data_IF_971828436251
#
_entry.id   IF_971828436251
#
_cell.length_a   1.000
_cell.length_b   1.000
_cell.length_c   1.000
_cell.angle_alpha   90.00
_cell.angle_beta   90.00
_cell.angle_gamma   90.00
#
_symmetry.space_group_name_H-M   'P 1'
#
loop_
_entity.id
_entity.type
_entity.pdbx_description
1 polymer ?
#
# COMPACT_ATOMS: atom_id res chain seq x y z
N UNK A 1 1.15 13.60 14.52
CA UNK A 1 0.92 12.14 14.55
C UNK A 1 -0.32 12.63 13.29
N UNK A 2 -0.44 10.92 12.54
CA UNK A 2 -1.47 11.25 11.75
C UNK A 2 -2.04 10.06 11.71
N UNK A 3 -3.55 9.91 11.78
CA UNK A 3 -4.43 8.58 12.06
C UNK A 3 -4.90 8.25 10.70
N UNK A 4 -4.37 6.63 10.72
CA UNK A 4 -4.78 6.35 9.31
C UNK A 4 -6.48 5.42 10.03
N UNK A 5 -7.91 5.95 9.18
CA UNK A 5 -9.48 4.51 8.90
C UNK A 5 -8.77 3.36 8.57
N UNK A 6 -8.30 2.59 8.65
CA UNK A 6 -7.52 1.67 8.73
C UNK A 6 -8.87 0.69 8.29
N UNK A 7 -9.64 -0.01 7.97
CA UNK A 7 -10.49 -0.44 7.82
C UNK A 7 -10.34 -2.09 7.31
N UNK A 8 -10.98 -2.84 7.65
CA UNK A 8 -10.76 -4.46 7.20
C UNK A 8 -12.17 -4.62 5.82
N UNK A 9 -11.05 -5.88 5.49
CA UNK A 9 -12.29 -6.54 4.27
C UNK A 9 -13.51 -7.40 4.80
N UNK A 10 -14.07 -7.31 3.55
CA UNK A 10 -14.29 -6.00 2.32
C UNK A 10 -15.13 -5.32 2.90
N UNK A 11 -14.37 -3.92 2.21
CA UNK A 11 -14.80 -2.61 2.15
C UNK A 11 -16.01 -2.83 1.06
N UNK A 12 -16.27 -3.87 0.46
CA UNK A 12 -17.88 -3.53 -0.26
C UNK A 12 -18.48 -4.70 -0.50
N UNK A 13 -19.54 -4.50 -1.24
CA UNK A 13 -20.47 -6.27 -1.51
C UNK A 13 -21.46 -6.56 0.21
N UNK A 14 -21.83 -7.61 0.43
CA UNK A 14 -23.21 -7.60 1.37
C UNK A 14 -22.59 -7.76 2.81
N UNK A 15 -21.71 -7.97 3.06
CA UNK A 15 -21.31 -8.05 4.18
C UNK A 15 -20.21 -7.28 4.53
N UNK A 16 -19.95 -6.07 3.56
CA UNK A 16 -19.22 -5.06 4.16
C UNK A 16 -19.88 -3.38 5.33
N UNK A 17 -21.00 -3.92 5.33
CA UNK A 17 -21.88 -2.69 5.87
C UNK A 17 -21.67 -2.32 7.12
N UNK A 18 -20.80 -3.59 7.70
CA UNK A 18 -20.29 -2.92 9.41
C UNK A 18 -19.02 -2.01 9.01
N UNK A 19 -17.74 -3.03 8.21
CA UNK A 19 -16.92 -1.78 8.05
C UNK A 19 -16.50 -0.36 7.41
N UNK A 20 -18.13 -0.66 6.94
CA UNK A 20 -18.46 0.96 6.04
C UNK A 20 -18.90 1.77 7.18
N UNK A 21 -19.52 1.42 7.49
CA UNK A 21 -19.98 2.29 9.15
C UNK A 21 -18.41 2.51 9.85
N UNK A 22 -17.65 1.71 10.15
CA UNK A 22 -16.61 1.91 11.59
C UNK A 22 -15.48 2.67 10.10
N UNK A 23 -15.70 2.41 8.94
CA UNK A 23 -14.97 3.80 8.90
C UNK A 23 -15.26 5.10 9.02
N UNK A 24 -16.77 5.59 8.32
CA UNK A 24 -17.55 6.68 8.42
C UNK A 24 -17.30 6.74 9.85
N UNK A 25 -17.44 6.46 10.89
CA UNK A 25 -17.49 6.71 12.52
C UNK A 25 -16.21 7.16 12.79
N UNK A 26 -14.76 6.22 12.24
CA UNK A 26 -13.27 7.25 12.22
C UNK A 26 -13.35 8.41 11.66
N UNK A 27 -14.04 8.74 10.69
CA UNK A 27 -13.87 10.08 9.76
C UNK A 27 -14.20 10.83 10.63
N UNK A 28 -15.70 10.92 11.31
CA UNK A 28 -16.93 11.79 12.24
C UNK A 28 -15.84 11.44 13.79
N UNK A 29 -15.33 11.16 13.51
CA UNK A 29 -14.02 10.65 14.70
C UNK A 29 -12.69 11.89 14.95
N UNK A 30 -12.65 12.04 13.58
CA UNK A 30 -11.10 13.04 13.11
C UNK A 30 -10.31 12.05 12.72
N UNK A 31 -9.99 11.18 12.22
CA UNK A 31 -9.18 10.20 11.75
C UNK A 31 -8.46 11.03 10.32
N UNK A 32 -7.18 11.45 10.24
CA UNK A 32 -6.71 11.97 9.43
C UNK A 32 -6.63 11.53 7.42
N UNK A 33 -6.63 10.46 7.70
CA UNK A 33 -6.41 9.62 6.55
C UNK A 33 -7.56 7.98 6.19
N UNK A 34 -7.90 8.10 5.22
CA UNK A 34 -8.73 7.16 4.96
C UNK A 34 -7.53 5.88 4.08
N UNK A 35 -8.25 4.69 5.18
CA UNK A 35 -7.59 3.86 4.71
C UNK A 35 -8.52 2.24 4.19
N UNK A 36 -7.85 1.49 4.21
CA UNK A 36 -7.77 0.26 3.91
C UNK A 36 -6.93 -0.89 3.21
N UNK A 37 -7.48 -2.07 3.28
CA UNK A 37 -6.88 -3.46 2.61
C UNK A 37 -7.28 -4.19 1.37
N UNK A 38 -7.43 -3.43 0.15
CA UNK A 38 -8.51 -4.17 -1.12
C UNK A 38 -8.29 -5.20 -1.57
N UNK A 39 -7.19 -5.60 -0.94
CA UNK A 39 -6.23 -6.99 -1.50
C UNK A 39 -6.64 -8.33 -0.94
N UNK A 40 -7.48 -8.57 0.05
CA UNK A 40 -7.33 -8.87 1.26
C UNK A 40 -9.19 -9.36 1.21
N UNK A 41 -9.49 -9.14 0.45
CA UNK A 41 -11.27 -9.23 0.33
C UNK A 41 -11.48 -9.30 -1.17
N UNK A 42 -12.77 -9.78 -1.59
CA UNK A 42 -13.60 -9.88 -2.78
C UNK A 42 -13.54 -8.74 -3.21
N UNK A 43 -14.02 -8.29 -4.86
CA UNK A 43 -14.08 -6.74 -4.80
C UNK A 43 -13.14 -5.58 -4.97
N UNK A 44 -11.75 -5.95 -4.94
CA UNK A 44 -10.51 -5.66 -4.50
C UNK A 44 -10.38 -4.07 -5.32
N UNK A 45 -11.14 -3.78 -6.40
CA UNK A 45 -11.23 -2.97 -7.14
C UNK A 45 -11.99 -1.85 -6.64
N UNK A 46 -13.66 -2.34 -6.02
CA UNK A 46 -15.04 -1.72 -6.12
C UNK A 46 -14.26 -1.06 -4.69
N UNK A 47 -13.36 -1.66 -3.68
CA UNK A 47 -13.04 -1.07 -2.62
C UNK A 47 -12.25 -0.51 -2.60
N UNK A 48 -10.89 -0.22 -3.30
CA UNK A 48 -10.63 0.84 -3.81
C UNK A 48 -11.17 2.44 -3.91
N UNK A 49 -12.68 1.97 -5.20
CA UNK A 49 -13.39 2.80 -5.68
C UNK A 49 -13.95 3.94 -4.31
N UNK A 50 -14.67 2.78 -3.13
CA UNK A 50 -15.41 3.56 -1.85
C UNK A 50 -14.34 4.18 -1.09
N UNK A 51 -13.05 3.88 -1.26
CA UNK A 51 -12.02 4.65 0.18
C UNK A 51 -11.95 5.90 -0.89
N UNK A 52 -11.67 6.16 -1.94
CA UNK A 52 -11.48 7.23 -2.81
C UNK A 52 -12.75 8.41 -2.83
N UNK A 53 -14.23 7.51 -2.73
CA UNK A 53 -15.27 8.00 -2.88
C UNK A 53 -15.76 9.00 -1.07
N UNK A 54 -15.08 7.99 -0.16
CA UNK A 54 -15.20 8.40 1.27
C UNK A 54 -14.35 9.33 0.91
N UNK A 55 -12.95 9.28 0.91
CA UNK A 55 -11.72 10.27 1.09
C UNK A 55 -12.27 12.22 0.42
N UNK A 56 -12.85 11.41 -0.92
CA UNK A 56 -13.49 12.88 -1.90
C UNK A 56 -14.75 13.62 -0.49
N UNK A 57 -15.29 13.19 -0.01
CA UNK A 57 -16.14 13.68 0.23
C UNK A 57 -15.97 14.44 2.12
N UNK A 58 -15.02 13.45 2.60
CA UNK A 58 -14.49 14.33 3.98
C UNK A 58 -13.03 15.09 3.84
N UNK A 59 -12.90 15.55 2.24
CA UNK A 59 -11.64 16.24 1.77
C UNK A 59 -10.41 15.86 2.72
N UNK A 60 -9.88 14.57 3.05
CA UNK A 60 -8.92 13.54 3.49
C UNK A 60 -7.94 13.07 2.50
N UNK A 61 -6.95 12.62 2.53
CA UNK A 61 -5.71 11.54 1.25
C UNK A 61 -6.54 10.40 1.76
N UNK A 62 -5.43 9.31 1.18
CA UNK A 62 -6.15 8.30 1.26
C UNK A 62 -4.48 7.50 1.10
N UNK A 63 -4.44 6.45 1.82
CA UNK A 63 -3.50 5.82 2.19
C UNK A 63 -3.76 4.14 2.51
N UNK A 64 -3.29 3.57 1.18
CA UNK A 64 -4.31 1.58 1.40
C UNK A 64 -3.13 0.96 1.27
N UNK A 65 -3.02 0.23 2.45
CA UNK A 65 -2.15 -1.37 1.96
C UNK A 65 -2.67 -1.62 0.71
N UNK A 66 -1.89 -2.24 -0.25
CA UNK A 66 -2.26 -1.94 -1.72
C UNK A 66 -0.78 -2.90 -2.08
N UNK A 67 -2.16 -4.40 -2.50
CA UNK A 67 -0.86 -5.34 -3.32
C UNK A 67 -0.05 -5.88 -2.38
N UNK A 68 -0.06 -6.08 -1.27
CA UNK A 68 0.86 -6.80 0.05
C UNK A 68 0.55 -8.32 -0.35
N UNK A 69 0.99 -8.57 -1.42
CA UNK A 69 0.94 -10.47 -1.71
C UNK A 69 2.20 -10.41 -3.02
N UNK A 70 2.39 -11.78 -2.68
CA UNK A 70 3.50 -12.43 -4.01
C UNK A 70 2.74 -12.69 -4.96
N UNK A 71 0.90 -12.62 -5.47
CA UNK A 71 0.65 -12.72 -6.60
C UNK A 71 1.17 -11.71 -7.29
N UNK A 72 1.35 -11.62 -8.53
CA UNK A 72 1.65 -10.70 -9.77
C UNK A 72 0.37 -10.25 -10.55
N UNK A 73 -0.59 -11.00 -10.23
CA UNK A 73 -2.55 -10.50 -10.73
C UNK A 73 -3.32 -9.32 -10.04
N UNK A 74 -2.39 -9.38 -8.63
CA UNK A 74 -2.97 -8.33 -7.88
C UNK A 74 -2.13 -6.92 -8.02
N UNK A 75 -3.19 -5.87 -8.66
CA UNK A 75 -2.22 -4.39 -9.24
C UNK A 75 -3.25 -3.81 -9.16
N UNK A 76 -4.13 -3.56 -7.46
CA UNK A 76 -5.06 -2.45 -7.15
C UNK A 76 -4.12 -1.20 -7.34
N UNK A 77 -2.93 -0.95 -7.29
CA UNK A 77 -2.89 0.45 -7.28
C UNK A 77 -2.78 1.14 -8.96
N UNK A 78 -3.10 0.04 -9.78
CA UNK A 78 -3.55 0.90 -11.16
C UNK A 78 -5.16 1.64 -11.00
N UNK A 79 -5.90 0.63 -10.43
CA UNK A 79 -7.40 1.33 -9.67
C UNK A 79 -7.26 2.30 -9.57
N UNK A 80 -5.87 2.71 -8.41
CA UNK A 80 -5.76 4.16 -7.71
C UNK A 80 -5.40 4.93 -8.77
N UNK A 81 -4.95 4.62 -9.33
CA UNK A 81 -3.80 5.46 -10.52
C UNK A 81 -5.33 6.15 -11.33
N UNK A 82 -5.90 5.03 -11.47
CA UNK A 82 -7.28 5.89 -12.67
C UNK A 82 -8.46 6.04 -11.58
N UNK A 83 -8.84 6.44 -10.53
CA UNK A 83 -9.31 7.07 -9.96
C UNK A 83 -8.70 8.28 -9.53
N UNK A 84 -7.50 8.43 -9.35
CA UNK A 84 -6.79 9.95 -9.35
C UNK A 84 -7.18 10.60 -10.48
N UNK A 85 -6.78 9.75 -11.95
CA UNK A 85 -6.55 10.59 -13.44
C UNK A 85 -8.07 10.70 -13.30
N UNK A 86 -9.05 9.93 -13.29
CA UNK A 86 -10.46 10.49 -13.29
C UNK A 86 -11.44 11.26 -12.97
N UNK A 87 -10.85 11.11 -11.63
CA UNK A 87 -11.68 11.60 -10.81
C UNK A 87 -11.46 13.44 -10.08
N UNK A 88 -10.28 13.72 -11.19
CA UNK A 88 -9.55 14.96 -10.33
C UNK A 88 -9.72 15.01 -8.51
N UNK A 89 -9.03 13.98 -8.24
CA UNK A 89 -8.95 13.58 -6.83
C UNK A 89 -7.46 14.17 -6.22
N UNK A 90 -7.96 15.50 -5.56
CA UNK A 90 -6.76 16.50 -5.26
C UNK A 90 -6.12 16.84 -4.00
N UNK A 91 -6.39 15.11 -3.04
CA UNK A 91 -5.63 15.02 -1.17
C UNK A 91 -4.60 14.16 -2.04
N UNK A 92 -3.52 14.06 -1.26
CA UNK A 92 -2.51 13.45 -1.32
C UNK A 92 -3.06 11.54 -1.12
N UNK A 93 -2.51 11.34 -1.95
CA UNK A 93 -2.47 9.36 -2.47
C UNK A 93 -1.48 8.80 -1.84
N UNK A 94 -1.17 7.75 -1.32
CA UNK A 94 -0.22 6.64 -0.94
C UNK A 94 -0.79 4.91 -1.14
N UNK A 95 0.14 4.27 -1.74
CA UNK A 95 -0.14 3.36 -1.99
C UNK A 95 1.30 2.55 -0.96
N UNK A 96 0.67 1.99 0.48
CA UNK A 96 1.44 1.29 1.03
C UNK A 96 1.92 -0.42 0.63
N UNK A 97 3.15 -0.75 1.12
CA UNK A 97 3.57 -2.14 0.40
C UNK A 97 3.63 -2.40 -1.04
N UNK A 98 2.92 -2.40 -2.06
CA UNK A 98 2.72 -2.74 -3.50
C UNK A 98 3.46 -3.92 -3.60
N UNK A 99 4.16 -4.74 -3.02
CA UNK A 99 4.60 -6.08 -2.98
C UNK A 99 4.77 -6.94 -4.41
N UNK A 100 3.66 -7.25 -4.77
CA UNK A 100 3.16 -7.59 -6.13
C UNK A 100 3.60 -6.64 -7.20
N UNK A 101 3.69 -5.99 -7.33
CA UNK A 101 4.80 -5.15 -8.45
C UNK A 101 6.31 -5.50 -8.13
N UNK A 102 7.15 -5.98 -7.51
CA UNK A 102 8.44 -6.92 -7.39
C UNK A 102 8.39 -8.11 -7.95
N UNK A 103 6.94 -8.24 -8.10
CA UNK A 103 7.00 -9.97 -9.14
C UNK A 103 6.61 -9.90 -10.07
N UNK A 104 6.58 -8.55 -10.92
CA UNK A 104 6.15 -8.23 -12.36
C UNK A 104 7.75 -8.72 -12.77
N UNK A 105 7.79 -8.45 -14.43
CA UNK A 105 8.99 -8.67 -15.64
C UNK A 105 9.41 -7.44 -15.05
N UNK A 106 10.59 -6.80 -15.24
CA UNK A 106 11.28 -5.73 -15.87
C UNK A 106 10.22 -4.29 -16.47
N UNK A 107 10.09 -5.02 -17.78
CA UNK A 107 9.10 -4.28 -18.44
C UNK A 107 8.11 -3.74 -17.77
N UNK A 108 7.39 -4.97 -17.00
CA UNK A 108 5.95 -4.20 -16.49
C UNK A 108 6.24 -3.19 -14.99
N UNK A 109 7.23 -3.67 -14.55
CA UNK A 109 7.60 -2.85 -13.41
C UNK A 109 8.00 -1.37 -14.01
N UNK A 110 9.00 -1.32 -14.70
CA UNK A 110 8.99 0.02 -15.25
C UNK A 110 7.48 0.50 -15.64
N UNK A 111 6.69 -0.06 -16.12
CA UNK A 111 5.33 0.72 -17.04
C UNK A 111 4.69 1.20 -16.24
N UNK A 112 4.29 0.18 -15.28
CA UNK A 112 3.68 0.31 -13.99
C UNK A 112 4.50 1.51 -12.94
N UNK A 113 5.06 1.68 -12.97
CA UNK A 113 5.96 2.92 -12.07
C UNK A 113 5.81 3.40 -12.66
N UNK A 114 5.48 4.13 -14.36
CA UNK A 114 5.49 5.37 -14.87
C UNK A 114 3.77 6.08 -14.58
N UNK A 115 3.02 4.80 -14.45
CA UNK A 115 1.48 4.72 -14.20
C UNK A 115 1.20 5.50 -12.59
N UNK A 116 2.37 4.82 -11.81
CA UNK A 116 2.24 5.28 -10.43
C UNK A 116 2.65 6.92 -10.32
N UNK A 117 3.39 7.57 -11.07
CA UNK A 117 4.64 8.41 -11.16
C UNK A 117 3.40 9.55 -12.03
N UNK A 118 3.22 9.18 -13.10
CA UNK A 118 2.10 10.09 -13.76
C UNK A 118 0.47 10.53 -12.54
N UNK A 119 0.38 9.48 -11.97
CA UNK A 119 -0.40 9.82 -10.97
C UNK A 119 -0.26 10.33 -9.75
N UNK A 120 0.87 10.62 -9.64
CA UNK A 120 1.60 11.32 -8.51
C UNK A 120 1.32 10.70 -7.30
N UNK A 121 1.52 8.95 -7.24
CA UNK A 121 1.22 8.31 -6.00
C UNK A 121 2.02 8.26 -5.40
N UNK A 122 2.27 8.24 -4.20
CA UNK A 122 3.28 7.78 -3.08
C UNK A 122 3.66 6.52 -2.85
N UNK A 123 4.27 5.94 -3.00
CA UNK A 123 4.79 4.42 -2.60
C UNK A 123 5.63 4.37 -1.48
N UNK A 124 4.77 3.21 -0.54
CA UNK A 124 5.78 3.24 0.92
C UNK A 124 5.77 1.75 1.09
N UNK A 125 7.34 1.08 0.85
CA UNK A 125 7.31 -0.21 0.80
C UNK A 125 7.63 -0.13 3.03
N UNK A 126 7.59 -1.44 3.29
CA UNK A 126 7.54 -1.67 5.02
C UNK A 126 8.39 -2.95 4.91
N UNK A 127 9.66 -2.44 4.74
CA UNK A 127 10.76 -3.97 4.57
C UNK A 127 10.67 -4.97 5.82
N UNK A 128 10.53 -3.99 7.38
CA UNK A 128 10.82 -4.95 8.16
C UNK A 128 9.55 -6.17 8.14
N UNK A 129 8.48 -5.30 8.31
CA UNK A 129 7.15 -6.44 8.07
C UNK A 129 7.73 -7.31 6.72
N UNK A 130 7.96 -6.53 5.77
CA UNK A 130 7.33 -7.53 3.97
C UNK A 130 8.41 -8.99 4.21
N UNK A 131 9.59 -8.48 5.25
CA UNK A 131 10.70 -9.38 5.09
C UNK A 131 10.14 -10.32 6.19
N UNK A 132 9.24 -10.19 6.78
CA UNK A 132 8.82 -11.10 7.91
C UNK A 132 7.51 -12.12 7.66
N UNK A 133 6.46 -11.60 6.67
CA UNK A 133 5.15 -11.61 6.45
C UNK A 133 5.50 -12.60 4.96
N UNK A 134 6.42 -12.59 4.03
CA UNK A 134 6.19 -12.36 2.53
C UNK A 134 7.71 -13.83 2.54
N UNK A 135 6.75 -14.54 1.65
CA UNK A 135 8.16 -15.67 1.24
C UNK A 135 7.83 -16.88 2.34
N UNK A 136 6.95 -16.68 3.39
CA UNK A 136 6.71 -17.81 4.20
C UNK A 136 6.34 -19.27 3.69
N UNK A 137 5.72 -19.50 2.51
CA UNK A 137 5.52 -20.56 1.69
C UNK A 137 6.47 -20.95 0.34
N UNK A 138 7.77 -20.10 0.46
CA UNK A 138 8.75 -20.78 -0.43
C UNK A 138 10.01 -20.89 0.01
N UNK A 139 10.33 -22.26 0.60
CA UNK A 139 11.70 -22.53 1.72
C UNK A 139 12.74 -22.59 0.59
N UNK A 140 12.73 -22.10 -0.58
CA UNK A 140 13.70 -22.46 -1.49
C UNK A 140 13.39 -20.91 -2.56
N UNK A 141 15.14 -20.04 -3.00
CA UNK A 141 14.62 -18.97 -3.62
C UNK A 141 13.80 -17.98 -2.98
N UNK A 142 13.60 -18.04 -2.00
CA UNK A 142 12.35 -17.10 -1.37
C UNK A 142 12.45 -15.63 -1.47
N UNK A 143 11.29 -15.49 -1.87
CA UNK A 143 11.05 -13.84 -2.48
C UNK A 143 11.40 -12.88 -0.84
N UNK A 144 11.93 -11.66 -1.85
CA UNK A 144 12.39 -10.54 -0.64
C UNK A 144 10.98 -9.99 -0.56
N UNK A 145 9.80 -10.14 -1.08
CA UNK A 145 8.81 -9.45 -0.54
C UNK A 145 8.53 -8.08 -0.45
N UNK A 146 9.36 -7.29 -1.64
CA UNK A 146 9.27 -6.09 -1.55
C UNK A 146 9.31 -5.34 -3.14
N UNK A 147 8.01 -4.75 -3.06
CA UNK A 147 8.17 -3.67 -4.40
C UNK A 147 9.14 -3.51 -4.88
N UNK A 148 8.89 -2.84 -6.39
CA UNK A 148 9.87 -2.49 -7.36
C UNK A 148 10.81 -1.35 -7.23
N UNK A 149 11.79 -1.24 -6.35
CA UNK A 149 12.11 -0.07 -5.70
C UNK A 149 13.06 0.72 -6.76
N UNK A 150 13.61 0.44 -7.87
CA UNK A 150 14.59 0.49 -8.47
C UNK A 150 13.59 1.07 -9.52
N UNK A 151 12.33 0.45 -10.40
CA UNK A 151 11.40 0.97 -11.21
C UNK A 151 11.06 2.15 -10.51
N UNK A 152 10.63 2.01 -9.17
CA UNK A 152 9.85 3.51 -8.75
C UNK A 152 10.98 4.80 -8.62
N UNK A 153 11.74 4.21 -8.32
CA UNK A 153 13.09 5.56 -8.06
C UNK A 153 13.36 5.94 -9.67
N UNK A 154 13.39 5.34 -10.84
CA UNK A 154 13.96 5.95 -11.91
C UNK A 154 12.59 6.79 -12.36
N UNK A 155 11.34 6.12 -12.38
CA UNK A 155 10.12 6.60 -12.78
C UNK A 155 9.91 7.82 -12.26
N UNK A 156 10.54 8.17 -11.42
CA UNK A 156 10.78 9.19 -10.36
C UNK A 156 9.12 9.60 -9.19
N UNK A 157 8.63 8.26 -8.91
CA UNK A 157 7.93 7.98 -7.86
C UNK A 157 8.47 8.75 -6.11
N UNK A 158 7.64 9.20 -5.92
CA UNK A 158 7.83 10.02 -4.26
C UNK A 158 8.10 8.26 -3.56
N UNK A 159 9.20 7.93 -2.92
CA UNK A 159 9.08 6.42 -2.02
C UNK A 159 9.93 6.60 -0.85
N UNK A 160 9.21 6.07 0.42
CA UNK A 160 9.35 6.09 1.89
C UNK A 160 9.25 4.88 2.04
N UNK A 161 9.67 5.17 3.39
CA UNK A 161 9.75 3.39 4.07
C UNK A 161 9.19 3.43 5.18
N UNK A 162 8.01 2.63 5.75
CA UNK A 162 7.86 2.16 7.50
C UNK A 162 8.16 1.08 7.94
N UNK A 163 8.50 1.15 9.06
CA UNK A 163 8.69 -0.20 10.12
C UNK A 163 7.28 -1.06 9.91
N UNK A 164 6.26 -0.35 9.88
CA UNK A 164 4.70 -1.32 9.91
C UNK A 164 4.40 -1.41 11.11
N UNK A 165 4.74 -2.61 11.24
CA UNK A 165 3.98 -3.42 12.43
C UNK A 165 5.72 -3.45 13.59
N UNK A 166 5.54 -3.00 15.03
CA UNK A 166 6.29 -3.06 15.99
C UNK A 166 5.58 -3.61 17.25
N UNK A 167 6.33 -5.28 17.62
CA UNK A 167 5.93 -6.28 18.29
C UNK A 167 4.65 -6.36 18.52
N UNK A 168 3.77 -6.68 16.97
CA UNK A 168 2.43 -7.24 16.97
C UNK A 168 1.96 -8.63 16.32
N UNK A 169 0.87 -8.72 16.41
CA UNK A 169 0.79 -9.86 15.56
C UNK A 169 1.20 -10.13 14.15
N UNK A 170 1.44 -9.20 13.54
CA UNK A 170 2.26 -8.97 12.41
C UNK A 170 3.27 -8.92 12.12
N UNK A 171 4.25 -8.62 12.82
CA UNK A 171 5.73 -8.28 13.27
C UNK A 171 6.29 -8.99 15.21
N UNK A 172 6.58 -9.67 15.08
CA UNK A 172 6.99 -9.94 16.94
C UNK A 172 8.32 -9.13 17.36
N UNK A 173 8.82 -8.37 16.19
CA UNK A 173 9.91 -7.65 16.65
C UNK A 173 10.10 -6.15 16.03
N UNK A 174 11.18 -5.32 16.42
CA UNK A 174 10.93 -4.10 16.07
C UNK A 174 11.10 -3.17 17.61
N UNK A 175 12.11 -1.56 16.63
CA UNK A 175 12.33 -0.34 18.05
C UNK A 175 12.02 0.64 17.64
N UNK A 176 11.05 0.48 16.41
CA UNK A 176 10.51 2.01 16.17
C UNK A 176 11.34 3.11 15.67
N UNK A 177 12.54 2.06 14.90
CA UNK A 177 14.00 2.90 14.83
C UNK A 177 13.78 3.16 13.10
N UNK A 178 13.77 4.44 12.69
CA UNK A 178 13.54 4.69 11.49
C UNK A 178 15.28 4.97 10.54
N UNK A 179 16.32 4.50 11.26
CA UNK A 179 17.29 4.48 10.39
C UNK A 179 17.54 3.20 10.34
N UNK A 180 16.96 2.00 11.02
CA UNK A 180 16.90 0.74 10.97
C UNK A 180 16.06 0.47 9.77
N UNK A 181 14.83 0.69 9.51
CA UNK A 181 13.66 0.68 8.18
C UNK A 181 14.44 1.28 7.35
N UNK A 182 15.66 2.21 6.86
CA UNK A 182 16.30 2.30 6.16
C UNK A 182 17.04 1.72 5.46
N UNK A 183 18.07 1.45 6.80
CA UNK A 183 19.03 0.30 6.40
C UNK A 183 18.22 -0.86 5.70
N UNK A 184 17.33 -1.40 6.07
CA UNK A 184 17.06 -2.73 5.41
C UNK A 184 16.24 -2.86 4.22
N UNK A 185 15.75 -1.05 3.89
CA UNK A 185 15.06 -0.85 2.58
C UNK A 185 15.66 -1.08 1.32
N UNK A 186 17.51 -0.94 2.23
CA UNK A 186 18.83 -0.52 0.84
C UNK A 186 19.35 -1.77 0.68
N UNK A 187 19.39 -2.21 2.40
CA UNK A 187 20.06 -4.14 1.95
C UNK A 187 19.01 -5.30 1.27
N UNK A 188 17.83 -4.93 1.85
CA UNK A 188 16.79 -6.27 1.06
C UNK A 188 17.09 -5.41 -0.27
N UNK A 189 16.20 -4.03 -0.85
CA UNK A 189 16.32 -3.46 -1.83
C UNK A 189 17.06 -3.64 -3.26
N UNK A 190 18.51 -3.57 -2.92
CA UNK A 190 19.70 -4.24 -3.46
C UNK A 190 19.63 -2.27 -4.30
N UNK A 191 19.39 -1.20 -3.38
CA UNK A 191 19.38 0.28 -3.92
C UNK A 191 20.50 0.73 -3.46
N UNK A 192 20.90 2.20 -3.87
CA UNK A 192 21.96 2.50 -2.94
C UNK A 192 20.39 3.89 -2.43
N UNK A 193 21.20 4.36 -1.04
CA UNK A 193 20.56 5.19 -0.17
C UNK A 193 20.19 6.23 -1.02
#
# INVERSE_FOLDING_TARGET
LQIVALTRAPMTGPDADADRRVLADAVEAGADVVGGCPHLGPGATDSVAHAFEVAARAGLPVDLHTDETLDPSMLTVLDMADHVRSAGFDHGVAASHCVSLGMQSPADQHRIAGQIADAGIAVLPQPQTNLYLQGRGHPTATPRGLTALRALREAGVVVAAGADNVQDPYNLVGRFDPLETAALLVMAGHVPP
#
